data_IF_124606905921
#
_entry.id   IF_124606905921
#
_cell.length_a   1.000
_cell.length_b   1.000
_cell.length_c   1.000
_cell.angle_alpha   90.00
_cell.angle_beta   90.00
_cell.angle_gamma   90.00
#
_symmetry.space_group_name_H-M   'P 1'
#
loop_
_entity.id
_entity.type
_entity.pdbx_description
1 polymer ?
#
# COMPACT_ATOMS: atom_id res chain seq x y z
N UNK A 1 0.79 12.74 6.36
CA UNK A 1 1.40 11.80 4.79
C UNK A 1 0.09 11.20 4.09
N UNK A 2 -0.30 10.44 4.76
CA UNK A 2 -1.54 9.41 4.32
C UNK A 2 -2.58 10.34 4.01
N UNK A 3 -3.29 11.60 4.48
CA UNK A 3 -4.74 12.10 4.96
C UNK A 3 -5.00 12.64 3.24
N UNK A 4 -4.16 13.06 2.38
CA UNK A 4 -4.21 13.84 1.22
C UNK A 4 -3.80 13.15 -0.13
N UNK A 5 -2.65 12.07 -0.10
CA UNK A 5 -1.38 11.81 -0.93
C UNK A 5 -1.68 10.15 -0.78
N UNK A 6 -1.48 9.43 -2.30
CA UNK A 6 -1.56 7.82 -2.00
C UNK A 6 -0.38 7.59 -2.36
N UNK A 7 0.59 6.85 -1.61
CA UNK A 7 1.90 6.60 -1.24
C UNK A 7 2.02 5.14 -1.75
N UNK A 8 3.61 5.19 -2.55
CA UNK A 8 4.00 3.73 -2.49
C UNK A 8 5.23 3.96 -1.71
N UNK A 9 5.41 2.37 -1.51
CA UNK A 9 6.04 1.81 -0.46
C UNK A 9 6.96 0.62 -0.87
N UNK A 10 8.14 0.79 -0.94
CA UNK A 10 9.33 -0.22 -1.56
C UNK A 10 9.61 -0.45 -0.76
N UNK A 11 9.99 -1.68 0.07
CA UNK A 11 10.88 -2.27 1.39
C UNK A 11 11.58 -3.56 0.75
N UNK A 12 11.83 -3.71 -0.47
CA UNK A 12 13.12 -4.42 -1.05
C UNK A 12 14.84 -4.34 -0.16
N UNK A 13 14.95 -3.58 0.10
CA UNK A 13 15.92 -3.23 1.11
C UNK A 13 15.90 -3.31 2.36
N UNK A 14 14.45 -3.73 2.74
CA UNK A 14 13.83 -3.49 4.34
C UNK A 14 14.25 -5.09 5.06
N UNK A 15 14.96 -5.56 6.26
CA UNK A 15 14.42 -6.54 7.01
C UNK A 15 13.61 -7.52 6.96
N UNK A 16 13.09 -8.46 6.74
CA UNK A 16 11.49 -9.11 6.36
C UNK A 16 10.74 -9.05 7.70
N UNK A 17 11.42 -8.93 8.92
CA UNK A 17 10.62 -8.79 10.10
C UNK A 17 10.01 -7.48 9.97
N UNK A 18 11.45 -6.48 9.80
CA UNK A 18 10.64 -5.13 9.77
C UNK A 18 9.88 -4.58 9.19
N UNK A 19 9.65 -5.45 7.84
CA UNK A 19 9.15 -5.06 7.01
C UNK A 19 7.10 -5.43 7.24
N UNK A 20 6.93 -6.46 7.87
CA UNK A 20 5.96 -7.05 8.11
C UNK A 20 5.51 -6.33 9.53
N UNK A 21 6.56 -5.45 10.39
CA UNK A 21 6.12 -4.67 11.44
C UNK A 21 5.46 -3.14 10.64
N UNK A 22 6.20 -2.96 9.20
CA UNK A 22 6.20 -1.64 9.07
C UNK A 22 4.52 -1.63 8.26
N UNK A 23 4.57 -2.75 7.78
CA UNK A 23 3.10 -3.19 6.92
C UNK A 23 2.05 -3.22 7.81
N UNK A 24 2.09 -3.93 8.92
CA UNK A 24 1.15 -4.15 10.14
C UNK A 24 0.92 -2.64 11.01
N UNK A 25 1.82 -1.73 11.17
CA UNK A 25 1.59 -0.68 12.08
C UNK A 25 0.39 0.19 10.79
N UNK A 26 1.53 0.33 9.25
CA UNK A 26 0.40 1.25 8.54
C UNK A 26 -0.83 0.84 8.15
N UNK A 27 -1.40 -0.46 7.92
CA UNK A 27 -2.75 -1.41 7.87
C UNK A 27 -3.23 -0.33 8.85
N UNK A 28 -3.14 -0.26 10.22
CA UNK A 28 -3.79 0.08 11.49
C UNK A 28 -3.88 1.56 11.85
N UNK A 29 -3.34 2.36 10.59
CA UNK A 29 -3.13 4.11 10.53
C UNK A 29 -3.94 4.31 9.34
N UNK A 30 -3.80 3.45 8.40
CA UNK A 30 -4.94 2.90 6.93
C UNK A 30 -6.20 2.47 7.76
N UNK A 31 -6.33 2.00 8.02
CA UNK A 31 -7.57 1.20 8.82
C UNK A 31 -8.52 2.18 9.44
N UNK A 32 -7.85 3.05 10.13
CA UNK A 32 -8.55 4.39 11.48
C UNK A 32 -8.60 5.38 10.30
N UNK A 33 -8.21 5.43 9.18
CA UNK A 33 -8.46 6.94 8.52
C UNK A 33 -9.05 6.26 7.51
N UNK A 34 -9.88 5.19 7.11
CA UNK A 34 -10.68 4.69 6.42
C UNK A 34 -10.08 4.86 4.47
N UNK A 35 -8.83 4.18 4.77
CA UNK A 35 -7.53 4.05 3.68
C UNK A 35 -7.77 2.27 3.45
N UNK A 36 -7.14 2.06 2.18
CA UNK A 36 -6.33 0.84 1.85
C UNK A 36 -4.90 1.12 1.50
N UNK A 37 -4.59 -0.74 2.22
CA UNK A 37 -3.44 -1.10 1.49
C UNK A 37 -3.60 -2.28 0.66
N UNK A 38 -2.80 -2.11 -0.72
CA UNK A 38 -2.41 -3.18 -1.68
C UNK A 38 -1.11 -3.09 -1.81
N UNK A 39 -1.10 -4.64 -1.77
CA UNK A 39 0.51 -5.04 -2.31
C UNK A 39 0.18 -4.90 -3.89
N UNK A 40 1.48 -4.71 -4.46
CA UNK A 40 1.70 -4.09 -5.96
C UNK A 40 2.59 -5.10 -6.75
N UNK A 41 3.69 -5.49 -5.76
CA UNK A 41 4.83 -6.23 -6.20
C UNK A 41 5.81 -6.80 -4.92
N UNK A 42 6.72 -7.57 -5.58
CA UNK A 42 7.47 -8.10 -4.11
C UNK A 42 7.76 -6.61 -3.44
N UNK A 43 7.61 -6.81 -2.44
CA UNK A 43 7.74 -5.92 -1.07
C UNK A 43 7.50 -4.72 -1.55
N UNK A 44 6.78 -4.23 -2.26
CA UNK A 44 5.64 -3.07 -2.58
C UNK A 44 4.81 -2.60 -2.12
N UNK A 45 3.90 -1.89 -2.01
CA UNK A 45 2.66 -1.50 -1.73
C UNK A 45 2.24 -0.18 -2.07
N UNK A 46 1.27 0.02 -1.87
CA UNK A 46 0.15 1.57 -2.33
C UNK A 46 -0.66 1.14 -0.70
N UNK A 47 -0.92 2.69 -0.46
CA UNK A 47 -1.56 3.36 0.61
C UNK A 47 -2.76 4.26 -0.17
N UNK A 48 -3.55 3.96 -0.12
CA UNK A 48 -4.73 4.87 -0.77
C UNK A 48 -5.85 5.46 0.21
N UNK A 49 -5.72 6.96 0.72
CA UNK A 49 -6.66 7.52 1.59
C UNK A 49 -8.43 7.34 0.81
N UNK A 50 -9.26 7.51 1.82
CA UNK A 50 -10.66 7.64 1.53
C UNK A 50 -11.17 8.95 0.84
N UNK A 51 -10.19 9.69 0.33
CA UNK A 51 -11.18 10.86 -0.36
C UNK A 51 -10.02 10.60 -1.68
N UNK A 52 -8.85 9.65 -2.07
CA UNK A 52 -9.35 9.72 -3.44
C UNK A 52 -9.87 8.27 -3.97
N UNK A 53 -10.81 8.95 -4.72
CA UNK A 53 -11.43 7.70 -5.72
C UNK A 53 -10.19 7.53 -6.90
N UNK A 54 -9.85 6.38 -6.20
CA UNK A 54 -9.12 5.53 -7.40
C UNK A 54 -9.79 5.16 -8.29
N UNK A 55 -10.10 5.77 -9.85
CA UNK A 55 -11.21 4.70 -10.96
C UNK A 55 -10.09 3.59 -11.34
N UNK A 56 -9.00 2.47 -10.58
CA UNK A 56 -8.09 2.09 -10.87
C UNK A 56 -8.30 1.48 -9.58
N UNK A 57 -9.22 0.19 -8.92
CA UNK A 57 -9.20 -0.81 -8.27
C UNK A 57 -9.00 -1.77 -9.39
N UNK A 58 -9.43 -1.89 -10.53
CA UNK A 58 -8.92 -2.50 -12.22
C UNK A 58 -6.74 -2.38 -12.20
N UNK A 59 -6.48 -1.12 -11.68
CA UNK A 59 -5.44 -0.72 -12.09
C UNK A 59 -4.48 -1.91 -11.36
N UNK A 60 -4.90 -1.48 -9.96
CA UNK A 60 -3.94 -2.09 -9.07
C UNK A 60 -4.11 -3.88 -8.93
N UNK A 61 -5.26 -4.22 -9.26
CA UNK A 61 -5.28 -5.36 -9.61
C UNK A 61 -4.35 -6.05 -10.37
N UNK A 62 -4.54 -5.30 -11.98
CA UNK A 62 -3.43 -5.56 -12.78
C UNK A 62 -2.16 -5.49 -12.69
N UNK A 63 -1.75 -4.34 -11.42
CA UNK A 63 -0.37 -4.35 -10.99
C UNK A 63 0.35 -5.61 -9.79
N UNK A 64 -0.99 -6.36 -8.80
CA UNK A 64 -0.60 -7.72 -8.54
C UNK A 64 -0.44 -8.69 -9.53
N UNK A 65 -0.79 -8.81 -10.68
CA UNK A 65 -0.99 -9.71 -11.16
C UNK A 65 0.29 -9.90 -12.58
N UNK A 66 0.33 -8.54 -12.84
CA UNK A 66 1.26 -8.34 -13.62
C UNK A 66 3.00 -8.27 -13.36
N UNK A 67 2.96 -8.49 -11.64
CA UNK A 67 4.48 -8.47 -11.17
C UNK A 67 6.16 -9.14 -11.74
N UNK A 68 6.44 -9.13 -12.74
CA UNK A 68 8.05 -9.38 -13.24
C UNK A 68 8.74 -8.97 -11.68
#
# INVERSE_FOLDING_TARGET
>A
LIKTHTVVLNLENTNKDMARRIIDFLSGVAYANRGKIKKVATSTFIIIPNNVDLTGDDLLDELEHSGV
#
